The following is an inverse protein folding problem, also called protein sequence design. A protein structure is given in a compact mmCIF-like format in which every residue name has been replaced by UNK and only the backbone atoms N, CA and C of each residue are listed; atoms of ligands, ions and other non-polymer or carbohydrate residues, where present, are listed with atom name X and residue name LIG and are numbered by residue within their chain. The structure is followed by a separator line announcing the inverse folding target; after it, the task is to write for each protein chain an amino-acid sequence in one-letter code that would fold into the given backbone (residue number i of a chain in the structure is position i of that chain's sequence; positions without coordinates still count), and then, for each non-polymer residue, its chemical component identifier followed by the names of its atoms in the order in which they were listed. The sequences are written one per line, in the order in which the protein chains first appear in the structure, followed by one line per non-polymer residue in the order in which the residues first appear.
data_IF_960200834487
#
_entry.id   IF_960200834487
#
_cell.length_a   1.000
_cell.length_b   1.000
_cell.length_c   1.000
_cell.angle_alpha   90.00
_cell.angle_beta   90.00
_cell.angle_gamma   90.00
#
_symmetry.space_group_name_H-M   'P 1'
#
loop_
_entity.id
_entity.type
_entity.pdbx_description
1 polymer ?
#
# COMPACT_ATOMS: atom_id res chain seq x y z
N UNK A 1 8.53 -26.78 -4.13
CA UNK A 1 8.91 -27.15 -2.60
C UNK A 1 7.71 -25.93 -2.25
N UNK A 2 6.70 -26.49 -1.96
CA UNK A 2 5.50 -25.75 -0.91
C UNK A 2 6.11 -24.32 0.05
N UNK A 3 5.38 -22.90 0.19
CA UNK A 3 5.67 -21.83 1.16
C UNK A 3 5.79 -22.89 2.50
N UNK A 4 6.47 -23.17 3.49
CA UNK A 4 6.30 -23.45 4.73
C UNK A 4 6.27 -22.18 6.05
N UNK A 5 5.20 -22.39 6.34
CA UNK A 5 4.74 -21.50 7.67
C UNK A 5 5.72 -22.02 8.54
N UNK A 6 6.33 -20.92 9.60
CA UNK A 6 7.22 -21.17 10.83
C UNK A 6 6.14 -21.25 11.86
N UNK A 7 6.42 -22.37 12.61
CA UNK A 7 5.90 -22.38 13.86
C UNK A 7 6.03 -21.15 14.57
N UNK A 8 5.26 -20.40 15.28
CA UNK A 8 5.21 -19.37 16.26
C UNK A 8 6.48 -19.83 17.19
N UNK A 9 6.48 -21.17 17.88
CA UNK A 9 7.22 -21.16 18.82
C UNK A 9 8.87 -21.23 18.46
N UNK A 10 8.84 -21.41 17.04
CA UNK A 10 10.61 -21.23 16.51
C UNK A 10 10.63 -19.52 16.44
N UNK A 11 9.98 -18.76 16.00
CA UNK A 11 10.27 -17.50 16.16
C UNK A 11 10.51 -16.82 17.43
N UNK A 12 12.09 -16.47 17.49
CA UNK A 12 12.15 -15.79 18.18
C UNK A 12 12.77 -14.19 18.04
N UNK A 13 11.73 -13.43 18.74
CA UNK A 13 11.65 -11.92 18.76
C UNK A 13 12.71 -11.79 20.11
N UNK A 14 13.91 -10.89 19.76
CA UNK A 14 14.94 -9.95 20.17
C UNK A 14 13.73 -8.72 21.39
N UNK A 15 14.29 -8.27 22.49
CA UNK A 15 13.75 -7.52 23.12
C UNK A 15 13.59 -5.93 22.08
N UNK A 16 12.96 -4.86 22.63
CA UNK A 16 12.72 -3.57 22.18
C UNK A 16 13.95 -2.87 22.44
N UNK A 17 14.76 -3.41 24.06
CA UNK A 17 15.47 -2.69 24.48
C UNK A 17 17.15 -3.04 23.50
N UNK A 18 17.58 -4.47 23.26
CA UNK A 18 18.53 -5.10 22.62
C UNK A 18 18.50 -3.87 20.89
N UNK A 19 17.12 -3.99 19.86
CA UNK A 19 17.25 -3.62 18.79
C UNK A 19 17.45 -2.15 18.73
N UNK A 20 16.94 -1.20 20.14
CA UNK A 20 17.27 0.07 20.10
C UNK A 20 18.81 0.22 20.66
N UNK A 21 19.70 -0.64 21.38
CA UNK A 21 21.06 -0.39 21.40
C UNK A 21 21.47 -0.72 20.31
N UNK A 22 21.74 -1.41 19.16
CA UNK A 22 22.51 -1.70 18.27
C UNK A 22 22.03 -0.86 17.04
N UNK A 23 21.29 0.04 17.34
CA UNK A 23 21.16 0.84 16.11
C UNK A 23 22.02 2.28 15.89
N UNK A 24 22.53 2.43 14.68
CA UNK A 24 23.92 3.33 14.87
C UNK A 24 22.99 4.52 14.63
N UNK A 25 23.79 5.38 15.37
CA UNK A 25 22.97 6.54 15.56
C UNK A 25 22.82 7.26 14.67
N UNK A 26 23.46 7.20 13.38
CA UNK A 26 22.77 7.87 11.94
C UNK A 26 21.51 7.18 11.35
N UNK A 27 21.38 6.30 12.22
CA UNK A 27 19.81 5.80 11.48
C UNK A 27 18.77 6.95 11.64
N UNK A 28 18.44 7.55 10.55
CA UNK A 28 17.56 8.53 11.39
C UNK A 28 15.70 8.46 11.80
N UNK A 29 15.26 7.51 11.41
CA UNK A 29 13.85 7.03 11.70
C UNK A 29 14.12 5.97 13.05
N UNK A 30 15.13 5.83 13.65
CA UNK A 30 15.22 5.76 15.13
C UNK A 30 14.38 5.58 16.18
N UNK A 31 13.81 6.65 16.25
CA UNK A 31 12.73 7.25 17.19
C UNK A 31 11.16 7.09 16.67
N UNK A 32 11.01 6.69 15.14
CA UNK A 32 10.27 6.49 14.74
C UNK A 32 9.86 5.25 14.76
N UNK A 33 10.36 4.07 15.36
CA UNK A 33 10.60 2.27 15.22
C UNK A 33 8.98 2.35 15.73
N UNK A 34 8.74 2.89 16.63
CA UNK A 34 7.17 2.16 17.31
C UNK A 34 6.19 2.91 16.79
N UNK A 35 6.08 3.90 15.56
CA UNK A 35 5.09 4.13 14.70
C UNK A 35 5.43 3.33 13.38
N UNK A 36 6.08 2.51 13.27
CA UNK A 36 6.45 1.60 12.32
C UNK A 36 6.26 0.65 12.95
N UNK A 37 5.18 -0.41 13.37
CA UNK A 37 5.48 -1.47 14.06
C UNK A 37 5.87 -2.67 13.09
N UNK A 38 5.69 -2.81 11.70
CA UNK A 38 6.08 -3.64 10.92
C UNK A 38 7.60 -3.76 10.69
N UNK A 39 8.43 -2.61 10.40
CA UNK A 39 9.84 -2.67 10.70
C UNK A 39 10.65 -2.74 11.83
N UNK A 40 9.37 -2.49 13.38
CA UNK A 40 10.35 -2.50 14.45
C UNK A 40 9.99 -3.95 15.06
N UNK A 41 9.30 -4.94 14.31
CA UNK A 41 8.83 -6.10 14.26
C UNK A 41 9.63 -7.23 13.38
N UNK A 42 10.33 -6.41 12.09
CA UNK A 42 11.50 -7.31 11.43
C UNK A 42 12.61 -7.48 12.02
N UNK A 43 13.17 -6.08 12.48
CA UNK A 43 14.30 -5.81 13.34
C UNK A 43 14.78 -6.67 14.78
N UNK A 44 13.36 -6.94 15.04
CA UNK A 44 12.98 -7.86 16.13
C UNK A 44 13.36 -9.57 15.85
N UNK A 45 12.87 -10.10 14.62
CA UNK A 45 13.45 -11.12 13.90
C UNK A 45 14.54 -11.65 13.54
N UNK A 46 15.33 -10.45 13.18
CA UNK A 46 17.41 -10.71 12.50
C UNK A 46 18.02 -10.92 13.81
N UNK A 47 19.01 -11.75 13.60
CA UNK A 47 19.60 -12.02 14.57
C UNK A 47 20.31 -10.49 15.53
N UNK A 48 20.61 -9.54 14.06
CA UNK A 48 21.35 -8.30 14.83
C UNK A 48 21.23 -7.39 13.68
N UNK A 49 21.23 -5.96 14.24
CA UNK A 49 21.19 -4.92 13.07
C UNK A 49 21.99 -5.26 11.81
N UNK A 50 23.11 -5.87 11.84
CA UNK A 50 24.26 -6.27 10.41
C UNK A 50 23.40 -7.01 9.15
N UNK A 51 22.13 -8.10 9.87
CA UNK A 51 21.65 -8.56 8.36
C UNK A 51 20.35 -7.68 8.00
N UNK A 52 19.67 -6.88 9.01
CA UNK A 52 19.16 -5.53 8.48
C UNK A 52 19.68 -4.72 7.19
N UNK A 53 21.25 -4.47 7.81
CA UNK A 53 21.82 -3.56 6.96
C UNK A 53 21.64 -4.10 5.69
N UNK A 54 22.46 -5.60 5.57
CA UNK A 54 22.24 -6.11 4.33
C UNK A 54 21.34 -6.27 3.53
N UNK A 55 20.36 -6.89 4.17
CA UNK A 55 19.13 -6.63 3.23
C UNK A 55 18.92 -5.15 2.88
N UNK A 56 19.54 -4.76 3.50
CA UNK A 56 19.20 -3.32 3.00
C UNK A 56 20.00 -2.60 1.81
N UNK A 57 21.00 -3.54 1.71
CA UNK A 57 22.16 -3.40 0.22
C UNK A 57 21.39 -3.80 -0.77
N UNK A 58 20.20 -4.68 -0.77
CA UNK A 58 19.80 -5.24 -1.52
C UNK A 58 18.35 -4.95 -1.88
N UNK A 59 18.21 -4.18 -1.44
CA UNK A 59 16.75 -3.21 -1.00
C UNK A 59 16.46 -2.43 -2.44
N UNK A 60 17.37 -2.29 -3.38
CA UNK A 60 17.40 -1.82 -4.90
C UNK A 60 17.09 -2.98 -6.28
N UNK A 61 17.06 -4.21 -6.04
CA UNK A 61 17.16 -4.90 -7.00
C UNK A 61 15.71 -5.70 -6.56
N UNK A 62 15.57 -6.19 -4.91
CA UNK A 62 14.42 -6.22 -4.32
C UNK A 62 13.36 -5.30 -4.68
N UNK A 63 13.47 -4.26 -4.60
CA UNK A 63 12.16 -3.20 -5.11
C UNK A 63 12.02 -3.12 -6.74
N UNK A 64 12.90 -3.15 -6.97
CA UNK A 64 12.68 -3.09 -8.98
C UNK A 64 12.03 -4.47 -9.01
N UNK A 65 12.03 -6.13 -8.47
CA UNK A 65 11.43 -6.84 -8.86
C UNK A 65 9.64 -6.49 -8.37
N UNK A 66 9.63 -6.24 -6.72
CA UNK A 66 8.56 -5.71 -6.41
C UNK A 66 7.65 -4.51 -7.49
N UNK A 67 8.09 -3.68 -7.76
CA UNK A 67 7.07 -2.27 -8.21
C UNK A 67 7.65 -3.46 -9.80
N UNK A 68 7.87 -3.72 -10.10
CA UNK A 68 7.53 -4.45 -11.84
C UNK A 68 6.76 -5.01 -12.01
N UNK A 69 6.60 -6.07 -10.88
CA UNK A 69 5.55 -7.27 -10.50
C UNK A 69 4.13 -6.41 -10.42
N UNK A 70 4.12 -5.38 -9.59
CA UNK A 70 2.79 -4.66 -9.11
C UNK A 70 2.74 -3.69 -10.32
N UNK A 71 3.46 -2.85 -10.78
CA UNK A 71 3.19 -2.02 -11.67
C UNK A 71 2.95 -2.43 -13.03
N UNK A 72 3.25 -3.64 -13.36
CA UNK A 72 2.99 -4.08 -14.79
C UNK A 72 1.48 -5.13 -14.74
N UNK A 73 0.99 -5.63 -13.50
CA UNK A 73 -0.04 -6.26 -13.16
C UNK A 73 -1.10 -5.21 -12.99
N UNK A 74 -1.09 -3.35 -12.33
CA UNK A 74 -1.94 -2.66 -12.36
C UNK A 74 -1.90 -2.14 -13.98
N UNK A 75 -1.45 -1.85 -14.60
CA UNK A 75 -1.41 -1.56 -16.29
C UNK A 75 -1.82 -2.19 -16.91
N UNK A 76 -1.37 -3.26 -16.68
CA UNK A 76 -2.42 -4.82 -17.27
C UNK A 76 -3.78 -4.92 -17.61
N UNK A 77 -4.34 -4.74 -16.03
CA UNK A 77 -5.40 -4.77 -15.54
C UNK A 77 -6.43 -3.80 -16.05
N UNK A 78 -5.74 -2.35 -16.05
CA UNK A 78 -6.30 -0.95 -16.06
C UNK A 78 -6.53 -1.71 -17.96
N UNK A 79 -5.84 -1.53 -18.71
CA UNK A 79 -6.01 -1.70 -20.10
C UNK A 79 -7.43 -2.78 -20.32
N UNK A 80 -6.68 -3.94 -19.50
CA UNK A 80 -8.03 -5.37 -19.78
C UNK A 80 -9.21 -4.51 -19.45
N UNK A 81 -9.48 -3.85 -17.73
CA UNK A 81 -10.94 -3.38 -17.90
C UNK A 81 -11.54 -1.99 -18.85
N UNK A 82 -10.57 -1.53 -19.11
CA UNK A 82 -10.69 -0.33 -20.22
C UNK A 82 -11.20 -1.02 -21.71
N UNK A 83 -11.10 -2.23 -22.13
CA UNK A 83 -11.32 -2.82 -23.23
C UNK A 83 -12.25 -4.01 -22.67
N UNK A 84 -13.09 -3.50 -21.71
CA UNK A 84 -13.80 -5.13 -21.26
C UNK A 84 -13.95 -6.49 -21.41
N UNK A 85 -12.24 -6.48 -21.11
CA UNK A 85 -12.12 -8.07 -20.64
C UNK A 85 -12.37 -8.75 -19.47
N UNK A 86 -12.82 -7.75 -18.82
CA UNK A 86 -12.73 -7.96 -17.32
C UNK A 86 -14.54 -7.96 -17.48
N UNK A 87 -15.60 -8.37 -17.15
CA UNK A 87 -16.75 -8.12 -16.67
C UNK A 87 -16.89 -7.45 -15.45
N UNK A 88 -18.41 -6.11 -15.77
CA UNK A 88 -18.17 -5.63 -14.94
C UNK A 88 -18.55 -5.43 -13.78
N UNK A 89 -19.83 -6.62 -13.84
CA UNK A 89 -19.82 -7.59 -12.66
C UNK A 89 -19.17 -8.14 -11.28
N UNK A 90 -17.85 -8.46 -12.10
CA UNK A 90 -16.73 -8.51 -11.33
C UNK A 90 -15.56 -7.81 -10.77
N UNK A 91 -15.77 -6.21 -11.24
CA UNK A 91 -14.80 -5.12 -11.05
C UNK A 91 -15.03 -5.15 -9.52
N UNK A 92 -15.85 -5.27 -8.94
CA UNK A 92 -15.95 -5.11 -7.51
C UNK A 92 -15.73 -6.01 -6.72
N UNK A 93 -15.19 -7.66 -7.27
CA UNK A 93 -14.71 -7.92 -6.60
C UNK A 93 -13.07 -8.54 -7.15
N UNK A 94 -12.94 -7.41 -7.94
CA UNK A 94 -10.82 -7.33 -7.82
C UNK A 94 -10.36 -6.50 -7.70
N UNK A 95 -9.11 -6.79 -6.95
CA UNK A 95 -8.57 -5.68 -6.12
C UNK A 95 -7.61 -5.09 -6.90
N UNK A 96 -6.69 -4.66 -7.18
CA UNK A 96 -6.01 -4.22 -7.69
C UNK A 96 -4.58 -3.26 -7.08
N UNK A 97 -3.63 -2.89 -7.61
CA UNK A 97 -2.85 -1.92 -6.71
C UNK A 97 -2.85 -0.61 -7.38
N UNK A 98 -2.85 0.23 -6.24
CA UNK A 98 -3.83 1.43 -6.88
C UNK A 98 -1.97 2.40 -6.98
N UNK A 99 -1.63 2.33 -8.24
CA UNK A 99 -0.42 3.32 -8.71
C UNK A 99 -0.16 4.70 -8.08
N UNK A 100 -1.50 5.05 -7.08
CA UNK A 100 -0.58 6.41 -6.57
C UNK A 100 -0.62 6.51 -5.27
N UNK A 101 -0.07 7.32 -4.76
CA UNK A 101 -0.10 7.44 -3.30
C UNK A 101 -1.53 7.33 -2.44
N UNK A 102 -1.18 6.65 -1.52
CA UNK A 102 -0.35 6.16 -0.71
C UNK A 102 0.02 4.35 -1.15
N UNK A 103 -0.56 4.13 -2.37
CA UNK A 103 0.44 3.08 -2.87
C UNK A 103 -0.72 1.65 -2.15
N UNK A 104 -1.67 1.54 -2.20
CA UNK A 104 -2.49 0.65 -1.78
C UNK A 104 -3.38 -0.22 -2.71
N UNK A 105 -4.13 -1.13 -2.10
CA UNK A 105 -4.72 -1.99 -2.30
C UNK A 105 -5.96 -1.14 -3.00
N UNK A 106 -6.95 -1.15 -4.25
CA UNK A 106 -7.87 -0.30 -4.44
C UNK A 106 -8.78 -1.48 -5.81
N UNK A 107 -10.08 -1.24 -5.39
CA UNK A 107 -11.35 -2.02 -5.97
C UNK A 107 -11.48 -1.56 -7.09
N UNK A 108 -11.56 -2.54 -8.46
CA UNK A 108 -11.67 -2.24 -9.60
C UNK A 108 -12.69 -1.27 -10.30
N UNK A 109 -13.69 -1.36 -9.75
CA UNK A 109 -15.20 -0.84 -10.06
C UNK A 109 -14.80 0.70 -9.66
N UNK A 110 -14.42 1.43 -8.63
CA UNK A 110 -13.94 2.54 -8.16
C UNK A 110 -12.41 2.71 -8.48
N UNK A 111 -11.66 2.60 -8.92
CA UNK A 111 -10.20 2.98 -9.03
C UNK A 111 -10.25 3.94 -9.14
N UNK A 112 -11.15 4.14 -11.19
CA UNK A 112 -10.96 5.39 -11.98
C UNK A 112 -11.81 6.38 -11.13
N UNK A 113 -12.56 6.14 -11.11
CA UNK A 113 -13.86 7.25 -9.52
C UNK A 113 -12.22 8.07 -8.63
N UNK A 114 -11.83 7.16 -7.85
CA UNK A 114 -11.16 7.63 -6.61
C UNK A 114 -9.80 8.46 -7.27
N UNK A 115 -9.29 7.59 -7.85
CA UNK A 115 -8.15 8.41 -8.30
C UNK A 115 -8.43 9.47 -8.97
N UNK A 116 -9.59 9.80 -10.20
CA UNK A 116 -10.02 10.81 -10.72
C UNK A 116 -10.07 12.25 -9.09
N UNK A 117 -10.82 11.77 -8.40
CA UNK A 117 -11.37 12.31 -7.36
C UNK A 117 -9.74 13.41 -6.28
N UNK A 118 -8.86 12.50 -6.06
CA UNK A 118 -7.68 12.76 -5.63
C UNK A 118 -7.09 13.70 -6.65
N UNK A 119 -6.91 13.00 -7.92
CA UNK A 119 -5.53 13.42 -8.41
C UNK A 119 -5.68 14.15 -9.55
N UNK A 120 -7.02 14.19 -9.84
CA UNK A 120 -7.58 15.16 -11.32
C UNK A 120 -7.32 13.61 -12.23
N UNK A 121 -7.96 14.12 -13.28
CA UNK A 121 -8.11 13.04 -15.15
C UNK A 121 -6.68 12.60 -15.26
N UNK A 122 -5.85 13.43 -15.11
CA UNK A 122 -4.33 12.85 -15.99
C UNK A 122 -3.38 13.54 -15.05
N UNK A 123 -2.96 12.95 -14.50
CA UNK A 123 -1.60 13.34 -13.55
C UNK A 123 -0.35 12.43 -13.60
N UNK A 124 0.66 12.44 -13.49
CA UNK A 124 1.96 12.07 -12.85
C UNK A 124 2.44 11.76 -11.59
N UNK A 125 3.05 11.13 -10.76
CA UNK A 125 2.93 10.73 -9.64
C UNK A 125 4.80 9.92 -9.33
N UNK A 126 5.80 10.87 -9.07
CA UNK A 126 7.20 10.02 -8.78
C UNK A 126 7.27 9.87 -7.24
N UNK A 127 7.52 8.90 -7.17
CA UNK A 127 7.89 8.04 -5.71
C UNK A 127 9.46 8.52 -5.63
N UNK A 128 9.88 9.11 -4.07
CA UNK A 128 11.51 8.99 -3.95
C UNK A 128 11.59 8.45 -2.66
N UNK A 129 11.94 7.25 -2.66
CA UNK A 129 12.72 6.70 -1.44
C UNK A 129 14.21 6.91 -1.02
N UNK A 130 13.89 7.35 0.21
CA UNK A 130 15.03 7.94 1.17
C UNK A 130 15.74 6.98 1.86
N UNK A 131 16.95 6.34 2.02
CA UNK A 131 17.77 6.09 2.86
C UNK A 131 17.91 6.09 4.82
N UNK A 132 17.32 5.45 5.62
CA UNK A 132 17.10 5.72 6.87
C UNK A 132 18.46 5.97 7.12
N UNK A 133 19.41 5.27 6.85
CA UNK A 133 21.17 5.49 6.95
C UNK A 133 21.73 6.83 6.39
N UNK A 134 21.72 6.53 4.87
CA UNK A 134 22.51 7.77 4.17
C UNK A 134 21.67 9.36 3.80
N UNK A 135 20.34 9.08 4.38
CA UNK A 135 19.58 10.18 3.86
C UNK A 135 19.61 10.08 2.54
N UNK A 136 20.07 9.29 1.23
CA UNK A 136 20.67 9.81 -0.17
C UNK A 136 19.02 9.20 -0.57
N UNK A 137 18.74 9.85 -1.77
CA UNK A 137 17.53 8.64 -2.47
C UNK A 137 18.13 7.61 -3.16
N UNK A 138 17.18 6.50 -2.77
CA UNK A 138 18.25 4.78 -3.19
C UNK A 138 17.58 4.92 -4.79
N UNK A 139 16.05 5.01 -4.89
CA UNK A 139 15.37 4.89 -6.63
C UNK A 139 14.09 5.74 -6.05
N UNK A 140 13.99 6.27 -7.40
CA UNK A 140 12.81 7.45 -8.23
C UNK A 140 11.55 6.04 -9.08
N UNK A 141 10.51 5.97 -8.72
CA UNK A 141 9.70 5.31 -9.62
C UNK A 141 8.54 6.50 -10.21
N UNK A 142 8.28 6.89 -11.66
CA UNK A 142 7.07 7.06 -11.75
C UNK A 142 5.79 6.87 -12.22
N UNK A 143 4.52 6.76 -12.27
CA UNK A 143 3.98 6.61 -12.48
C UNK A 143 2.61 7.44 -13.22
N UNK A 144 2.15 7.20 -14.25
CA UNK A 144 1.38 8.10 -15.71
C UNK A 144 -0.49 7.31 -15.48
N UNK A 145 -1.68 8.23 -15.18
CA UNK A 145 -2.82 7.85 -14.82
C UNK A 145 -3.55 8.62 -15.42
N UNK A 146 -4.54 8.08 -16.80
CA UNK A 146 -5.46 8.73 -17.45
C UNK A 146 -6.36 8.38 -17.19
N UNK A 147 -7.19 9.23 -17.26
CA UNK A 147 -8.89 9.01 -16.56
C UNK A 147 -8.72 8.30 -15.04
N UNK A 148 -8.00 8.52 -14.38
CA UNK A 148 -7.59 7.81 -13.11
C UNK A 148 -7.47 6.28 -13.02
N UNK A 149 -7.53 5.75 -14.12
CA UNK A 149 -6.40 4.19 -14.48
C UNK A 149 -5.02 4.60 -15.28
N UNK A 150 -4.06 3.46 -14.40
CA UNK A 150 -2.51 3.39 -14.60
C UNK A 150 -2.39 2.79 -15.94
N UNK A 151 -1.91 3.72 -16.87
CA UNK A 151 -1.27 3.80 -18.40
C UNK A 151 0.16 3.38 -18.76
N UNK A 152 1.20 3.93 -17.93
CA UNK A 152 2.51 3.52 -17.98
C UNK A 152 3.27 3.89 -16.24
N UNK A 153 4.33 3.46 -16.12
CA UNK A 153 5.19 3.57 -15.11
C UNK A 153 7.12 3.49 -15.83
N UNK A 154 7.82 4.64 -14.79
CA UNK A 154 9.16 3.97 -15.29
C UNK A 154 9.84 4.07 -13.68
N UNK A 155 10.97 3.40 -13.80
CA UNK A 155 12.22 3.57 -12.56
C UNK A 155 13.38 4.08 -13.12
N UNK A 156 14.03 4.27 -12.19
CA UNK A 156 15.39 4.92 -11.76
C UNK A 156 15.78 4.58 -10.52
N UNK A 157 17.39 3.98 -10.79
CA UNK A 157 18.04 3.61 -9.48
C UNK A 157 19.09 4.42 -9.32
N UNK A 158 19.55 3.83 -7.99
CA UNK A 158 20.79 4.87 -7.65
C UNK A 158 21.97 4.66 -8.24
N UNK A 159 22.41 3.59 -9.61
CA UNK A 159 23.50 3.30 -10.67
C UNK A 159 23.44 4.55 -11.80
N UNK A 160 22.10 4.68 -11.97
CA UNK A 160 21.60 5.55 -12.79
C UNK A 160 22.90 6.93 -13.35
N UNK A 161 23.15 7.08 -14.84
CA UNK A 161 23.54 8.32 -14.40
C UNK A 161 23.20 9.79 -13.84
N UNK A 162 22.03 9.63 -14.31
CA UNK A 162 20.69 10.93 -13.59
C UNK A 162 20.77 11.08 -12.09
N UNK A 163 21.10 10.12 -11.03
CA UNK A 163 21.20 10.42 -9.77
C UNK A 163 22.65 10.73 -10.11
N UNK A 164 23.95 10.33 -10.69
CA UNK A 164 24.56 10.79 -10.65
C UNK A 164 25.68 11.85 -10.86
N UNK A 165 25.01 12.58 -11.68
CA UNK A 165 25.08 13.68 -12.11
C UNK A 165 25.32 14.70 -11.00
N UNK A 166 25.73 15.96 -11.13
CA UNK A 166 25.33 17.21 -10.04
C UNK A 166 24.59 18.00 -11.08
N UNK A 167 23.72 18.89 -10.57
CA UNK A 167 22.83 19.32 -11.12
C UNK A 167 23.30 20.76 -11.12
N UNK A 168 23.21 21.14 -11.99
CA UNK A 168 24.17 22.52 -12.22
C UNK A 168 24.18 24.01 -11.51
N UNK A 169 22.04 23.89 -11.22
CA UNK A 169 21.92 25.37 -10.50
C UNK A 169 21.98 25.00 -8.89
N UNK A 170 22.24 23.65 -9.04
CA UNK A 170 22.39 22.86 -6.70
C UNK A 170 23.83 22.83 -6.65
N UNK A 171 24.48 22.02 -7.17
CA UNK A 171 25.81 22.27 -7.10
C UNK A 171 26.04 20.36 -6.31
N UNK A 172 25.17 19.60 -5.87
CA UNK A 172 25.31 18.42 -5.53
C UNK A 172 24.58 17.59 -6.35
N UNK A 173 24.35 16.08 -6.24
CA UNK A 173 23.13 14.87 -7.02
C UNK A 173 22.22 15.20 -6.82
N UNK A 174 21.55 14.38 -7.41
CA UNK A 174 20.15 14.16 -7.12
C UNK A 174 19.35 13.63 -5.60
N UNK A 175 20.43 12.49 -5.56
CA UNK A 175 20.35 11.25 -4.74
C UNK A 175 20.59 11.93 -3.62
N UNK A 176 21.44 13.39 -3.53
CA UNK A 176 22.06 14.15 -2.02
C UNK A 176 20.76 15.29 -1.53
N UNK A 177 19.75 15.47 -2.13
CA UNK A 177 18.73 16.44 -1.89
C UNK A 177 18.53 16.20 -0.63
N UNK A 178 17.63 15.12 -0.32
CA UNK A 178 17.38 14.82 1.21
C UNK A 178 18.18 15.03 1.99
N UNK A 179 19.93 14.53 1.91
CA UNK A 179 20.81 14.70 2.79
C UNK A 179 20.95 16.82 3.24
N UNK A 180 21.19 17.40 2.07
CA UNK A 180 21.19 18.45 1.59
C UNK A 180 20.07 19.75 2.32
N UNK A 181 18.95 19.24 2.47
CA UNK A 181 18.16 20.07 2.58
C UNK A 181 17.76 19.39 3.73
N UNK A 182 17.36 20.59 4.53
CA UNK A 182 16.32 19.90 5.96
C UNK A 182 14.99 19.96 5.66
N UNK A 183 14.36 18.57 6.17
CA UNK A 183 12.85 18.43 5.83
C UNK A 183 12.46 18.24 4.67
N UNK A 184 11.64 16.52 4.26
CA UNK A 184 11.18 15.62 3.22
C UNK A 184 10.83 16.93 2.28
N UNK A 185 9.76 18.09 3.04
CA UNK A 185 9.03 18.70 1.88
C UNK A 185 9.70 20.01 1.22
N UNK A 186 10.33 20.75 1.78
CA UNK A 186 11.50 21.21 0.82
C UNK A 186 12.51 20.40 -0.15
N UNK A 187 12.98 19.49 -0.23
CA UNK A 187 13.48 18.41 -0.91
C UNK A 187 12.72 17.95 -1.63
N UNK A 188 11.15 17.70 -1.59
CA UNK A 188 10.06 16.84 -2.74
C UNK A 188 10.55 18.12 -3.93
N UNK A 189 9.89 19.48 -3.05
CA UNK A 189 9.70 20.85 -4.18
C UNK A 189 11.30 20.74 -4.87
N UNK A 190 12.44 20.53 -4.56
CA UNK A 190 13.38 20.66 -5.41
C UNK A 190 13.20 19.38 -6.46
N UNK A 191 13.17 18.44 -5.49
CA UNK A 191 13.12 17.10 -6.37
C UNK A 191 11.86 17.01 -7.78
N UNK A 192 11.02 17.88 -7.78
CA UNK A 192 9.31 17.82 -8.25
C UNK A 192 10.32 19.49 -9.43
N UNK A 193 11.12 20.12 -9.37
CA UNK A 193 11.49 20.81 -10.10
C UNK A 193 12.24 20.05 -11.12
N UNK A 194 13.03 19.48 -11.03
CA UNK A 194 14.28 18.27 -11.56
C UNK A 194 13.38 17.50 -12.70
N UNK A 195 12.56 16.71 -11.89
CA UNK A 195 11.71 15.41 -12.26
C UNK A 195 10.54 15.60 -13.33
N UNK A 196 10.03 17.02 -13.72
CA UNK A 196 9.13 18.21 -14.33
C UNK A 196 9.49 17.95 -15.91
N UNK A 197 11.49 18.50 -15.48
CA UNK A 197 12.25 18.59 -16.95
C UNK A 197 11.95 16.83 -17.20
N UNK A 198 12.83 16.08 -16.48
CA UNK A 198 12.78 14.77 -16.78
C UNK A 198 11.85 14.07 -17.66
N UNK A 199 10.62 14.45 -16.72
CA UNK A 199 9.09 13.57 -17.14
C UNK A 199 8.88 14.09 -18.67
N UNK A 200 8.92 15.70 -18.58
CA UNK A 200 8.43 16.14 -19.90
C UNK A 200 9.60 15.82 -21.17
N UNK A 201 10.76 15.43 -20.90
CA UNK A 201 11.73 14.77 -21.81
C UNK A 201 11.40 13.56 -22.44
N UNK A 202 10.56 12.55 -21.12
CA UNK A 202 10.55 10.98 -21.18
C UNK A 202 9.45 11.19 -21.96
N UNK A 203 7.96 11.71 -21.63
CA UNK A 203 6.81 11.36 -21.82
C UNK A 203 6.28 13.19 -22.13
N UNK A 204 6.42 13.46 -23.13
CA UNK A 204 6.29 14.76 -23.77
C UNK A 204 4.41 14.73 -24.22
N UNK A 205 4.13 13.79 -24.66
CA UNK A 205 2.62 14.04 -24.35
C UNK A 205 1.87 13.76 -23.24
N UNK A 206 2.62 14.20 -21.94
CA UNK A 206 1.71 14.18 -20.79
C UNK A 206 2.31 15.54 -20.17
N UNK A 207 3.16 16.20 -20.47
CA UNK A 207 3.44 17.30 -20.10
C UNK A 207 2.94 18.38 -19.49
N UNK A 208 1.23 18.11 -19.72
CA UNK A 208 0.51 18.98 -19.31
C UNK A 208 -0.55 18.56 -17.98
N UNK A 209 -0.48 17.42 -17.53
CA UNK A 209 -0.57 16.26 -16.76
C UNK A 209 0.02 17.16 -15.09
N UNK A 210 -1.04 16.99 -14.27
CA UNK A 210 -0.53 17.78 -13.26
C UNK A 210 0.70 16.21 -12.61
N UNK A 211 1.96 17.12 -11.99
CA UNK A 211 2.86 16.80 -11.14
C UNK A 211 3.25 16.48 -9.68
N UNK A 212 3.19 15.31 -9.44
CA UNK A 212 3.20 15.02 -7.88
C UNK A 212 4.79 14.45 -7.51
N UNK A 213 5.24 15.12 -6.38
CA UNK A 213 6.35 14.22 -5.94
C UNK A 213 6.00 13.56 -4.25
N UNK A 214 6.41 12.19 -3.77
CA UNK A 214 5.81 11.52 -3.11
C UNK A 214 7.36 11.57 -2.65
N UNK A 215 8.12 12.13 -1.04
CA UNK A 215 8.57 11.26 -0.23
C UNK A 215 8.53 10.76 0.39
N UNK A 216 9.28 9.56 1.16
CA UNK A 216 9.29 8.55 2.01
C UNK A 216 10.50 8.09 2.58
N UNK A 217 10.93 7.80 3.51
CA UNK A 217 11.44 6.86 4.32
C UNK A 217 11.19 5.61 3.89
N UNK A 218 12.47 4.43 3.68
CA UNK A 218 12.74 3.12 3.28
C UNK A 218 11.21 2.57 4.23
N UNK A 219 11.98 2.90 5.28
CA UNK A 219 11.35 2.05 6.56
C UNK A 219 9.93 2.23 6.82
N UNK A 220 9.69 3.43 6.40
CA UNK A 220 7.84 3.71 6.33
C UNK A 220 7.13 2.94 5.28
N UNK A 221 8.00 2.80 3.79
CA UNK A 221 7.05 1.89 2.96
C UNK A 221 7.67 0.09 3.51
N UNK A 222 8.29 -0.04 4.06
CA UNK A 222 8.72 -1.06 4.29
C UNK A 222 7.94 -1.98 5.62
N UNK A 223 7.28 -0.81 6.21
CA UNK A 223 6.24 -1.35 7.11
C UNK A 223 4.85 -1.50 6.34
N UNK A 224 4.45 -0.12 5.11
CA UNK A 224 3.39 -0.42 4.62
C UNK A 224 3.65 -1.34 3.57
N UNK A 225 4.57 -2.39 3.38
CA UNK A 225 4.28 -3.26 2.45
C UNK A 225 4.45 -4.22 2.95
N UNK A 226 4.87 -4.66 4.21
CA UNK A 226 4.55 -5.93 5.43
C UNK A 226 3.78 -6.13 6.13
N UNK A 227 2.52 -4.79 5.77
CA UNK A 227 1.37 -4.87 6.56
C UNK A 227 0.39 -5.65 5.76
N UNK A 228 -0.35 -6.69 6.33
CA UNK A 228 -1.21 -7.80 5.94
C UNK A 228 -3.24 -6.93 6.05
N UNK A 229 -3.23 -6.44 6.95
CA UNK A 229 -4.58 -5.48 6.62
C UNK A 229 -4.40 -4.00 5.89
N UNK A 230 -5.12 -4.13 4.97
CA UNK A 230 -5.45 -3.03 4.46
C UNK A 230 -5.89 -1.72 4.86
N UNK A 231 -7.02 -1.86 6.30
CA UNK A 231 -6.90 -0.93 7.12
C UNK A 231 -5.74 -0.12 8.52
N UNK A 232 -4.78 -1.54 8.70
CA UNK A 232 -3.69 -0.99 8.99
C UNK A 232 -2.66 0.04 8.42
N UNK A 233 -2.32 -0.42 7.16
CA UNK A 233 -1.74 -0.16 6.55
C UNK A 233 -2.01 1.16 5.93
N UNK A 234 -3.14 1.85 5.96
CA UNK A 234 -4.25 3.19 5.75
C UNK A 234 -3.69 3.86 6.87
N UNK A 235 -3.73 2.95 8.29
CA UNK A 235 -3.78 3.97 9.78
C UNK A 235 -2.35 4.24 9.46
N UNK A 236 -1.24 3.33 9.14
CA UNK A 236 0.45 3.62 9.39
C UNK A 236 0.73 4.68 8.77
N UNK A 237 0.21 5.22 7.41
CA UNK A 237 0.27 6.13 6.73
C UNK A 237 -0.38 7.23 7.36
N UNK A 238 -1.37 7.63 7.70
CA UNK A 238 -1.42 8.60 8.48
C UNK A 238 -0.78 8.88 9.72
N UNK A 239 -0.09 7.77 10.17
CA UNK A 239 0.98 7.95 11.65
C UNK A 239 2.26 8.64 11.16
N UNK A 240 2.13 8.19 9.52
CA UNK A 240 4.13 8.61 8.94
C UNK A 240 3.89 10.02 8.40
N UNK A 241 2.48 10.87 8.00
CA UNK A 241 2.18 11.90 7.24
C UNK A 241 2.10 12.90 8.40
N UNK A 242 1.24 12.59 10.18
CA UNK A 242 0.90 13.48 10.76
C UNK A 242 2.17 12.65 12.10
N UNK A 243 3.27 12.16 11.78
CA UNK A 243 4.54 12.32 12.66
C UNK A 243 4.80 13.53 13.98
N UNK A 244 5.37 14.62 12.97
CA UNK A 244 4.82 15.96 13.50
C UNK A 244 4.15 16.66 14.49
N UNK A 245 2.79 16.68 13.53
CA UNK A 245 1.69 17.03 14.27
C UNK A 245 1.29 16.33 15.40
N UNK A 246 1.25 14.80 15.95
CA UNK A 246 0.38 13.77 16.58
C UNK A 246 1.14 13.15 17.59
N UNK A 247 2.77 13.42 17.06
CA UNK A 247 3.62 12.52 17.97
C UNK A 247 4.59 13.24 18.84
N UNK A 248 4.86 14.63 17.63
CA UNK A 248 5.65 15.57 18.13
C UNK A 248 7.34 15.36 17.58
N UNK A 249 7.10 14.80 16.76
CA UNK A 249 8.57 13.92 15.95
C UNK A 249 9.18 15.05 15.21
N UNK A 250 10.01 14.99 14.67
CA UNK A 250 10.73 16.40 13.79
C UNK A 250 10.74 16.77 12.59
N UNK A 251 10.55 15.39 11.86
CA UNK A 251 9.72 15.08 10.64
C UNK A 251 8.94 14.23 10.38
N UNK A 252 8.16 14.34 9.23
CA UNK A 252 7.42 13.22 8.42
C UNK A 252 8.20 12.23 8.27
N UNK A 253 7.72 10.95 7.90
CA UNK A 253 7.73 9.67 7.49
C UNK A 253 7.30 9.78 5.73
N UNK A 254 6.18 10.38 5.54
CA UNK A 254 5.80 10.58 4.36
C UNK A 254 5.66 12.12 3.84
N UNK A 255 5.72 12.41 2.74
CA UNK A 255 5.18 13.95 2.04
C UNK A 255 4.52 14.01 0.90
N UNK A 256 4.29 14.75 0.42
CA UNK A 256 3.92 15.52 -1.01
C UNK A 256 4.15 16.16 -1.38
N UNK A 257 4.49 16.75 -2.60
CA UNK A 257 4.85 18.14 -3.19
C UNK A 257 4.29 18.16 -4.44
N UNK A 258 3.32 18.92 -4.81
CA UNK A 258 2.34 19.45 -3.90
C UNK A 258 1.07 18.50 -3.69
N UNK A 259 0.88 19.11 -2.45
CA UNK A 259 0.20 18.04 -1.99
C UNK A 259 -1.45 18.13 -2.65
N UNK A 260 -1.58 16.82 -2.81
CA UNK A 260 -3.56 16.22 -3.30
C UNK A 260 -4.43 17.48 -2.73
N UNK A 261 -5.14 18.23 -2.92
CA UNK A 261 -6.18 18.50 -2.40
C UNK A 261 -7.26 18.30 -1.60
N UNK A 262 -7.29 17.10 -1.95
CA UNK A 262 -8.18 16.20 -0.90
C UNK A 262 -7.66 15.22 0.13
N UNK A 263 -6.31 14.68 -0.18
CA UNK A 263 -5.33 14.46 0.73
C UNK A 263 -5.00 15.11 2.21
N UNK A 264 -4.54 16.24 1.51
CA UNK A 264 -4.33 17.30 2.85
C UNK A 264 -5.27 17.30 3.52
N UNK A 265 -6.99 17.72 2.87
CA UNK A 265 -7.86 17.70 4.02
C UNK A 265 -8.29 16.68 4.68
N UNK A 266 -8.04 15.36 4.07
CA UNK A 266 -8.08 14.48 4.79
C UNK A 266 -7.29 13.67 5.84
N UNK A 267 -5.79 14.72 5.59
CA UNK A 267 -4.92 14.33 6.61
C UNK A 267 -4.87 15.09 8.07
N UNK A 268 -5.77 15.81 8.05
CA UNK A 268 -6.52 16.82 8.68
C UNK A 268 -7.00 15.88 9.97
N UNK A 269 -8.10 15.07 8.89
CA UNK A 269 -9.11 14.20 10.10
C UNK A 269 -8.02 13.56 11.28
N UNK A 270 -9.11 13.12 12.21
CA UNK A 270 -8.49 11.84 13.39
C UNK A 270 -8.05 10.24 12.50
N UNK A 271 -7.38 9.77 12.99
CA UNK A 271 -6.36 8.20 12.79
C UNK A 271 -7.66 7.58 12.19
N UNK A 272 -8.56 7.49 12.85
CA UNK A 272 -9.48 6.21 12.94
C UNK A 272 -10.55 6.67 11.73
N UNK A 273 -10.82 7.63 11.66
CA UNK A 273 -11.98 8.86 10.53
C UNK A 273 -11.18 8.38 9.26
N UNK A 274 -9.67 9.31 9.22
CA UNK A 274 -9.01 8.98 8.24
C UNK A 274 -9.14 7.56 7.47
N UNK A 275 -8.67 6.66 8.05
CA UNK A 275 -8.61 5.25 7.71
C UNK A 275 -9.96 5.10 7.18
N UNK A 276 -11.29 5.08 7.75
CA UNK A 276 -12.23 4.56 7.32
C UNK A 276 -12.75 5.70 6.12
N UNK A 277 -12.74 6.97 5.90
CA UNK A 277 -13.08 7.87 4.95
C UNK A 277 -12.16 7.12 3.43
N UNK A 278 -10.62 6.73 3.50
CA UNK A 278 -10.11 6.31 3.10
C UNK A 278 -10.21 4.87 2.20
N UNK A 279 -10.18 4.16 3.13
CA UNK A 279 -11.35 2.67 2.74
C UNK A 279 -12.20 2.47 2.35
N UNK A 280 -13.39 3.38 2.27
CA UNK A 280 -14.43 3.85 1.60
C UNK A 280 -14.31 4.45 0.42
N UNK A 281 -13.33 5.13 0.23
CA UNK A 281 -12.62 5.83 -1.44
C UNK A 281 -12.05 4.40 -2.32
N UNK A 282 -11.01 3.62 -1.56
CA UNK A 282 -10.65 2.52 -2.31
C UNK A 282 -11.35 0.74 -2.73
N UNK A 283 -11.69 0.97 -1.41
CA UNK A 283 -12.61 -0.48 -1.06
C UNK A 283 -14.18 -0.76 -1.06
N UNK A 284 -14.65 0.66 -0.77
CA UNK A 284 -16.09 0.70 -0.60
C UNK A 284 -16.34 0.17 1.49
N UNK A 285 -15.11 0.32 1.80
CA UNK A 285 -15.67 -0.33 3.27
C UNK A 285 -14.70 -1.63 3.50
N UNK A 286 -14.82 -2.56 2.16
CA UNK A 286 -14.13 -3.60 2.32
C UNK A 286 -12.47 -3.91 3.35
N UNK A 287 -12.43 -5.23 3.96
CA UNK A 287 -11.14 -5.72 4.00
C UNK A 287 -10.58 -6.14 3.36
N UNK A 288 -9.48 -5.68 2.72
CA UNK A 288 -8.56 -6.61 1.96
C UNK A 288 -7.38 -6.48 2.53
N UNK A 289 -7.41 -7.97 2.31
CA UNK A 289 -5.60 -8.92 3.17
C UNK A 289 -5.10 -8.45 2.30
N UNK A 290 -3.77 -7.63 2.45
CA UNK A 290 -2.71 -7.58 1.06
C UNK A 290 -2.10 -8.38 0.81
N UNK A 291 -1.38 -8.37 -0.13
CA UNK A 291 -0.73 -9.97 -0.78
C UNK A 291 0.44 -9.29 -0.93
N UNK A 292 1.84 -10.34 -1.20
CA UNK A 292 2.68 -10.76 -1.32
C UNK A 292 2.60 -10.98 -2.82
N UNK A 293 3.33 -10.83 -3.83
CA UNK A 293 3.89 -11.16 -5.28
C UNK A 293 4.20 -12.41 -5.34
N UNK A 294 3.77 -13.39 -5.96
CA UNK A 294 4.21 -14.95 -6.16
C UNK A 294 5.91 -14.80 -6.98
N UNK A 295 5.89 -14.01 -7.61
CA UNK A 295 7.25 -13.42 -8.45
C UNK A 295 8.16 -12.72 -7.81
N UNK A 296 7.89 -12.29 -6.80
CA UNK A 296 8.67 -11.68 -5.40
C UNK A 296 9.15 -12.51 -4.64
N UNK A 297 8.24 -13.22 -4.26
CA UNK A 297 8.50 -14.44 -3.05
C UNK A 297 9.67 -15.60 -3.99
N UNK A 298 9.53 -15.78 -5.08
CA UNK A 298 10.39 -16.96 -5.63
C UNK A 298 11.75 -16.54 -5.92
N UNK A 299 12.17 -15.20 -6.44
CA UNK A 299 12.84 -14.49 -6.79
C UNK A 299 14.37 -14.21 -5.85
N UNK A 300 13.01 -13.23 -4.49
CA UNK A 300 13.62 -13.66 -2.73
C UNK A 300 14.25 -14.96 -2.17
N UNK A 301 13.72 -16.18 -2.86
CA UNK A 301 14.19 -17.68 -2.14
C UNK A 301 15.15 -18.10 -2.91
N UNK A 302 15.79 -17.37 -4.34
CA UNK A 302 16.60 -17.96 -5.21
C UNK A 302 17.58 -17.22 -4.74
N UNK A 303 17.28 -15.38 -4.78
CA UNK A 303 18.75 -15.04 -4.82
C UNK A 303 19.38 -14.32 -3.53
N UNK A 304 18.46 -14.14 -2.45
CA UNK A 304 18.75 -13.65 -1.03
C UNK A 304 18.18 -14.48 0.03
N UNK A 305 18.62 -15.62 0.13
CA UNK A 305 17.71 -16.61 1.38
C UNK A 305 17.75 -16.90 2.73
N UNK A 306 18.27 -15.83 2.90
CA UNK A 306 18.47 -15.06 4.77
C UNK A 306 17.32 -14.29 4.45
N UNK A 307 17.27 -13.37 3.59
CA UNK A 307 16.30 -12.45 3.78
C UNK A 307 15.19 -13.05 3.47
N UNK A 308 14.94 -14.09 2.73
CA UNK A 308 13.45 -14.44 2.42
C UNK A 308 13.16 -15.54 3.73
N UNK A 309 13.96 -15.88 4.49
CA UNK A 309 13.95 -16.66 5.46
C UNK A 309 13.30 -15.67 6.60
N UNK A 310 14.09 -14.24 6.59
CA UNK A 310 13.11 -13.47 7.75
C UNK A 310 11.88 -13.15 7.84
N UNK A 311 11.63 -12.81 5.69
CA UNK A 311 10.25 -12.29 5.44
C UNK A 311 9.23 -13.46 5.93
N UNK A 312 9.40 -14.56 5.01
CA UNK A 312 8.96 -15.88 5.75
C UNK A 312 8.87 -15.79 7.53
N UNK A 313 9.13 -15.49 8.26
CA UNK A 313 9.46 -15.76 10.04
C UNK A 313 8.15 -14.12 10.23
N UNK A 314 8.64 -13.28 9.52
CA UNK A 314 7.62 -11.92 9.86
C UNK A 314 6.35 -12.18 9.55
N UNK A 315 5.88 -12.82 8.41
CA UNK A 315 4.20 -13.49 7.58
C UNK A 315 4.35 -14.16 8.68
N UNK A 316 4.51 -15.42 8.74
CA UNK A 316 3.97 -16.63 9.85
C UNK A 316 3.77 -15.96 11.01
N UNK A 317 4.49 -15.18 11.83
CA UNK A 317 4.36 -14.07 12.97
C UNK A 317 2.92 -13.20 13.03
N UNK A 318 3.47 -12.98 11.99
CA UNK A 318 1.67 -12.19 11.76
C UNK A 318 0.33 -12.58 11.44
N UNK A 319 0.60 -14.00 11.16
CA UNK A 319 -0.65 -14.29 10.75
C UNK A 319 -0.76 -15.23 12.09
N UNK A 320 0.14 -16.13 12.28
CA UNK A 320 -0.37 -16.18 13.83
C UNK A 320 -0.93 -15.71 15.14
N UNK A 321 -0.57 -14.25 15.08
CA UNK A 321 -1.16 -13.41 15.59
C UNK A 321 -2.45 -12.77 15.25
N UNK A 322 -2.45 -13.29 14.50
CA UNK A 322 -3.83 -12.58 13.50
C UNK A 322 -4.08 -11.14 13.36
N UNK A 323 -4.64 -10.95 12.20
CA UNK A 323 -5.00 -9.90 11.37
C UNK A 323 -6.33 -8.86 12.10
N UNK A 324 -5.70 -7.52 12.63
CA UNK A 324 -6.83 -7.02 13.22
C UNK A 324 -8.05 -6.87 12.52
N UNK A 325 -9.31 -7.05 12.91
CA UNK A 325 -10.43 -6.32 12.45
C UNK A 325 -10.37 -5.06 12.11
N UNK A 326 -11.46 -4.32 11.48
CA UNK A 326 -10.98 -3.21 10.70
C UNK A 326 -11.26 -1.54 12.39
N UNK A 327 -12.50 -2.04 12.98
CA UNK A 327 -12.83 -1.65 14.36
C UNK A 327 -11.35 -1.56 15.44
N UNK A 328 -10.80 -2.84 14.88
CA UNK A 328 -9.99 -2.70 16.34
C UNK A 328 -8.88 -1.50 15.64
N UNK A 329 -8.43 -1.57 14.40
CA UNK A 329 -7.46 -0.79 13.64
C UNK A 329 -7.88 0.42 14.06
N UNK A 330 -9.25 1.11 13.23
CA UNK A 330 -9.88 2.34 13.83
C UNK A 330 -9.75 2.93 15.37
N UNK A 331 -10.00 1.93 15.99
CA UNK A 331 -10.25 2.31 17.96
C UNK A 331 -9.06 2.14 18.51
N UNK A 332 -7.77 1.68 17.28
CA UNK A 332 -5.75 1.65 18.13
C UNK A 332 -5.83 2.95 18.82
N UNK A 333 -5.21 2.63 19.64
CA UNK A 333 -4.48 3.92 20.83
C UNK A 333 -2.88 3.72 20.13
N UNK A 334 -2.31 5.12 19.95
CA UNK A 334 -1.19 4.82 19.16
C UNK A 334 -0.17 5.07 20.12
N UNK A 335 1.10 4.21 19.90
CA UNK A 335 2.09 4.74 21.07
C UNK A 335 2.34 6.21 21.60
N UNK A 336 2.62 6.33 22.46
CA UNK A 336 3.02 7.56 22.84
C UNK A 336 4.40 8.61 23.40
N UNK A 337 4.95 9.28 22.63
CA UNK A 337 5.95 9.85 22.04
C UNK A 337 5.95 11.29 23.25
N UNK A 338 7.06 11.59 23.91
CA UNK A 338 7.15 12.45 25.15
C UNK A 338 8.37 13.56 24.37
N UNK A 339 8.05 14.74 23.37
CA UNK A 339 8.62 15.08 22.47
C UNK A 339 9.95 16.20 23.40
N UNK A 340 9.39 16.69 24.97
CA UNK A 340 10.14 17.67 25.72
C UNK A 340 11.06 16.32 26.04
N UNK A 341 11.36 15.50 26.65
CA UNK A 341 12.06 14.44 27.00
C UNK A 341 12.66 13.62 25.94
N UNK A 342 12.31 13.40 24.88
CA UNK A 342 12.57 12.88 23.38
C UNK A 342 12.90 11.43 23.83
N UNK A 343 11.44 10.86 24.04
CA UNK A 343 11.71 9.17 24.78
C UNK A 343 10.22 8.74 24.69
N UNK A 344 9.68 7.22 24.39
CA UNK A 344 8.44 7.23 24.41
C UNK A 344 8.18 6.65 25.83
N UNK A 345 6.72 7.22 26.10
CA UNK A 345 6.09 6.39 27.51
C UNK A 345 5.26 5.40 27.12
N UNK A 346 4.87 5.10 25.89
CA UNK A 346 4.59 4.00 25.08
C UNK A 346 4.80 3.42 23.91
N UNK A 347 5.46 1.98 24.04
CA UNK A 347 6.15 1.94 22.45
C UNK A 347 5.22 1.08 21.52
N UNK A 348 4.12 0.58 22.64
CA UNK A 348 2.78 -0.53 21.42
C UNK A 348 1.67 0.18 21.06
N UNK A 349 1.31 -0.43 19.54
CA UNK A 349 0.01 0.28 19.34
C UNK A 349 -0.95 -1.24 20.34
N UNK A 350 -1.73 0.23 21.19
CA UNK A 350 -2.86 -0.94 21.69
C UNK A 350 -4.46 -0.29 21.51
N UNK A 351 -4.59 -2.06 20.50
CA UNK A 351 -5.98 -2.17 19.82
C UNK A 351 -7.42 -2.55 20.95
N UNK A 352 -8.15 -2.31 20.58
CA UNK A 352 -9.31 -3.02 21.49
C UNK A 352 -9.36 -4.50 21.44
N UNK A 353 -9.64 -4.74 22.73
CA UNK A 353 -9.80 -6.31 22.97
C UNK A 353 -10.97 -7.13 21.86
N UNK A 354 -10.99 -8.31 21.56
CA UNK A 354 -11.40 -8.83 20.54
C UNK A 354 -10.69 -10.35 19.50
N UNK A 355 -11.68 -11.10 18.61
CA UNK A 355 -10.97 -11.63 18.07
C UNK A 355 -10.34 -11.07 16.61
N UNK A 356 -8.77 -11.56 16.53
CA UNK A 356 -8.07 -11.21 15.28
C UNK A 356 -8.72 -12.36 14.30
N UNK A 357 -8.35 -12.09 12.93
CA UNK A 357 -8.70 -12.87 12.19
C UNK A 357 -7.56 -13.90 11.62
N UNK A 358 -7.58 -15.03 11.66
CA UNK A 358 -6.45 -16.30 11.34
C UNK A 358 -7.08 -16.76 10.13
N UNK A 359 -6.68 -16.14 9.10
CA UNK A 359 -7.19 -16.80 7.53
C UNK A 359 -6.97 -18.56 7.27
N UNK A 360 -6.04 -19.04 8.06
CA UNK A 360 -6.09 -20.28 7.75
C UNK A 360 -7.07 -21.10 8.43
N UNK A 361 -6.81 -20.53 9.92
CA UNK A 361 -7.88 -21.51 10.97
C UNK A 361 -9.12 -21.16 10.77
N UNK A 362 -9.67 -19.46 10.60
CA UNK A 362 -11.02 -19.21 10.43
C UNK A 362 -11.80 -19.61 8.84
N UNK A 363 -11.08 -19.61 8.14
CA UNK A 363 -11.34 -19.64 7.01
C UNK A 363 -10.95 -20.61 5.66
N UNK A 364 -10.20 -21.93 6.59
CA UNK A 364 -9.51 -22.90 5.85
C UNK A 364 -8.78 -22.34 4.50
N UNK A 365 -8.05 -21.04 4.62
CA UNK A 365 -7.05 -21.43 3.24
C UNK A 365 -5.54 -21.62 3.50
N UNK A 366 -4.81 -22.27 2.04
CA UNK A 366 -3.64 -22.34 3.01
C UNK A 366 -3.05 -21.37 2.72
N UNK A 367 -1.52 -21.06 3.31
CA UNK A 367 -0.50 -20.37 3.66
C UNK A 367 -0.24 -19.36 2.17
N UNK A 368 -0.48 -20.20 0.94
CA UNK A 368 -0.03 -19.33 -0.19
C UNK A 368 -1.40 -18.70 -0.56
N UNK A 369 -2.57 -19.05 -0.10
CA UNK A 369 -3.94 -18.26 -0.42
C UNK A 369 -4.06 -17.35 0.49
N UNK A 370 -3.61 -17.33 1.68
CA UNK A 370 -4.05 -16.13 2.70
C UNK A 370 -2.72 -14.92 2.55
N UNK A 371 -1.76 -15.28 2.06
CA UNK A 371 -0.58 -14.68 1.64
C UNK A 371 -0.26 -14.07 0.25
N UNK A 372 -1.75 -14.56 -0.79
CA UNK A 372 -2.09 -14.28 -2.33
C UNK A 372 -3.25 -12.78 -2.40
N UNK A 373 -3.65 -12.16 -1.57
CA UNK A 373 -4.59 -11.52 -1.65
C UNK A 373 -6.00 -12.14 -0.87
N UNK A 374 -6.80 -11.49 -0.13
CA UNK A 374 -8.04 -11.67 0.13
C UNK A 374 -8.97 -10.95 0.48
N UNK A 375 -10.16 -10.99 -0.93
CA UNK A 375 -11.10 -9.56 -0.51
C UNK A 375 -12.24 -10.34 0.58
N UNK A 376 -12.59 -9.66 1.65
CA UNK A 376 -13.31 -9.87 2.51
C UNK A 376 -14.94 -9.31 2.65
N UNK A 377 -16.15 -9.52 2.74
CA UNK A 377 -16.80 -8.95 3.20
C UNK A 377 -17.24 -9.08 4.55
N UNK A 378 -16.32 -7.89 4.73
CA UNK A 378 -15.84 -7.65 6.26
C UNK A 378 -15.89 -6.14 6.26
N UNK A 379 -16.37 -4.91 7.33
CA UNK A 379 -16.33 -3.80 7.56
C UNK A 379 -16.34 -2.99 8.70
N UNK A 380 -16.29 -2.30 9.01
CA UNK A 380 -15.94 -1.52 10.47
C UNK A 380 -16.94 -1.38 10.96
N UNK A 381 -18.35 -2.31 10.83
CA UNK A 381 -19.48 -2.48 11.85
C UNK A 381 -18.85 -4.18 12.22
N UNK A 382 -18.50 -4.81 11.29
CA UNK A 382 -18.08 -6.45 11.54
C UNK A 382 -17.71 -6.58 13.12
N UNK A 383 -18.32 -7.63 14.10
CA UNK A 383 -18.25 -7.95 15.37
C UNK A 383 -18.50 -9.22 14.87
N UNK A 384 -18.65 -10.39 13.74
CA UNK A 384 -18.76 -12.03 13.91
C UNK A 384 -18.04 -12.45 13.91
N UNK A 385 -17.73 -13.63 13.95
CA UNK A 385 -16.89 -14.49 13.53
C UNK A 385 -16.15 -14.52 12.26
N UNK A 386 -15.18 -14.68 11.53
CA UNK A 386 -14.90 -14.35 10.20
C UNK A 386 -14.64 -16.16 10.05
N UNK A 387 -15.05 -16.40 8.96
CA UNK A 387 -15.56 -17.65 8.06
C UNK A 387 -14.82 -17.49 6.37
N UNK A 388 -15.08 -18.56 5.66
CA UNK A 388 -15.04 -18.55 4.34
C UNK A 388 -16.04 -18.17 3.66
N UNK A 389 -17.15 -18.10 4.34
CA UNK A 389 -18.49 -17.30 3.80
C UNK A 389 -17.96 -15.55 3.71
N UNK A 390 -17.31 -15.18 4.40
CA UNK A 390 -16.99 -13.81 4.19
C UNK A 390 -16.23 -13.16 3.13
N UNK A 391 -15.26 -14.54 2.69
CA UNK A 391 -14.40 -14.19 1.48
C UNK A 391 -15.33 -13.78 0.14
N UNK A 392 -14.86 -12.98 -0.87
CA UNK A 392 -15.26 -12.38 -1.72
C UNK A 392 -14.65 -12.85 -3.18
N UNK A 393 -13.47 -13.17 -2.77
CA UNK A 393 -12.65 -12.92 -3.82
C UNK A 393 -11.08 -13.31 -2.91
N UNK A 394 -10.40 -14.21 -3.58
CA UNK A 394 -8.72 -14.74 -3.98
C UNK A 394 -7.68 -14.28 -4.84
N UNK A 395 -6.84 -13.69 -4.63
CA UNK A 395 -5.73 -12.89 -5.39
C UNK A 395 -5.98 -11.89 -5.82
N UNK A 396 -5.11 -11.30 -6.92
CA UNK A 396 -5.60 -9.74 -7.15
C UNK A 396 -5.42 -9.73 -8.44
N UNK A 397 -6.17 -8.43 -8.98
CA UNK A 397 -6.28 -7.87 -10.62
C UNK A 397 -6.51 -8.61 -11.45
N UNK A 398 -5.60 -9.01 -12.79
CA UNK A 398 -5.89 -10.43 -13.60
C UNK A 398 -5.49 -11.73 -13.12
N UNK A 399 -5.50 -11.59 -11.94
CA UNK A 399 -5.02 -13.68 -11.36
C UNK A 399 -5.84 -13.31 -10.34
N UNK A 400 -7.14 -12.83 -9.93
CA UNK A 400 -8.02 -13.02 -9.41
C UNK A 400 -9.40 -14.07 -9.74
N UNK A 401 -9.50 -14.75 -8.27
CA UNK A 401 -9.80 -15.92 -8.25
C UNK A 401 -11.20 -16.24 -7.80
N UNK A 402 -12.26 -15.93 -8.73
CA UNK A 402 -13.91 -15.20 -8.29
C UNK A 402 -14.80 -16.95 -7.29
N UNK A 403 -14.60 -16.78 -6.24
CA UNK A 403 -15.48 -17.80 -5.47
C UNK A 403 -16.99 -17.98 -6.00
N UNK A 404 -17.91 -17.13 -6.48
CA UNK A 404 -19.10 -16.80 -6.43
C UNK A 404 -19.04 -17.02 -7.78
N UNK A 405 -20.25 -18.12 -8.56
CA UNK A 405 -20.65 -17.93 -9.42
C UNK A 405 -21.29 -16.48 -10.14
N UNK A 406 -20.48 -15.93 -11.82
CA UNK A 406 -22.10 -14.66 -12.06
C UNK A 406 -23.26 -14.80 -11.44
N UNK A 407 -23.88 -14.01 -10.89
CA UNK A 407 -24.91 -14.17 -10.81
C UNK A 407 -25.93 -13.95 -12.19
N UNK A 408 -26.42 -15.09 -12.76
CA UNK A 408 -26.92 -14.79 -14.07
C UNK A 408 -28.34 -14.21 -13.97
N UNK A 409 -28.04 -12.84 -14.22
CA UNK A 409 -29.30 -12.30 -14.77
C UNK A 409 -30.24 -12.80 -15.24
N UNK A 410 -31.40 -13.77 -14.79
CA UNK A 410 -32.53 -14.19 -15.38
C UNK A 410 -33.16 -12.69 -16.18
N UNK A 411 -32.95 -13.02 -17.33
CA UNK A 411 -33.77 -11.92 -18.48
C UNK A 411 -35.12 -12.03 -18.07
N UNK A 412 -35.38 -10.97 -16.86
CA UNK A 412 -37.01 -11.43 -16.95
C UNK A 412 -37.82 -10.93 -18.36
N UNK A 413 -37.77 -12.07 -18.95
CA UNK A 413 -38.66 -12.32 -20.25
C UNK A 413 -40.19 -11.38 -19.81
N UNK A 414 -40.18 -10.50 -19.74
CA UNK A 414 -41.71 -9.57 -19.56
C UNK A 414 -42.00 -10.28 -20.45
N UNK A 415 -43.22 -11.07 -20.43
CA UNK A 415 -43.95 -12.03 -21.26
C UNK A 415 -44.92 -11.03 -21.32
N UNK A 416 -44.69 -10.09 -22.57
CA UNK A 416 -45.75 -8.91 -23.05
C UNK A 416 -47.09 -9.24 -23.50
N UNK A 417 -47.83 -9.81 -22.42
CA UNK A 417 -49.30 -10.70 -22.80
C UNK A 417 -49.62 -9.28 -23.70
N UNK A 418 -50.10 -9.74 -24.90
CA UNK A 418 -50.55 -9.04 -25.94
C UNK A 418 -52.02 -8.82 -25.60
N UNK A 419 -52.64 -7.80 -24.62
CA UNK A 419 -53.85 -8.03 -24.84
C UNK A 419 -54.73 -7.46 -25.96
N UNK A 420 -55.17 -8.33 -26.87
CA UNK A 420 -55.79 -8.08 -28.01
C UNK A 420 -57.52 -6.95 -27.24
N UNK A 421 -56.92 -6.15 -27.46
CA UNK A 421 -58.20 -5.28 -27.16
C UNK A 421 -59.69 -5.32 -28.27
N UNK A 422 -59.83 -6.48 -28.31
CA UNK A 422 -61.04 -6.70 -29.44
C UNK A 422 -62.17 -5.45 -29.48
N UNK A 423 -62.23 -4.49 -30.02
CA UNK A 423 -63.47 -3.29 -29.99
C UNK A 423 -64.31 -4.32 -30.97
N UNK A 424 -65.38 -4.72 -30.05
CA UNK A 424 -67.01 -5.17 -30.57
C UNK A 424 -67.48 -3.68 -31.02
N UNK A 425 -67.40 -3.57 -32.65
CA UNK A 425 -68.20 -2.07 -33.20
C UNK A 425 -69.27 -2.66 -32.96
N UNK A 426 -70.11 -2.14 -32.20
CA UNK A 426 -71.92 -1.68 -31.81
C UNK A 426 -72.13 -1.26 -32.94
N UNK A 427 -73.11 -1.83 -34.58
CA UNK A 427 -73.27 -0.84 -35.36
C UNK A 427 -74.75 -0.81 -34.74
N UNK A 428 -75.57 0.19 -35.14
CA UNK A 428 -76.31 0.91 -35.08
C UNK A 428 -77.16 1.93 -36.23
N UNK A 429 -78.24 1.51 -37.14
CA UNK A 429 -78.40 2.18 -37.97
C UNK A 429 -77.99 1.64 -39.27
#
# INVERSE_FOLDING_TARGET
MPLEIYDIDEIKLRSISEVFKELPPEYKLKDYLPITENSLLGLRIVEDFSGYAEMSEYTGEFISQFLDARFNETVSFSKAAKEGKIPKERLGETVTFWGVPPVMAIKGDISSYSSKMIYGPSNDITFCAVSDLTNEITFLFNVHTEEGLSEDYWVIFADDDLFNRRHMKLGYRLKEIPKKIEGLGPAADKIRDIMTDIRNERTPQWKDSSYHICLFYLTGAATMGMELSSYNALAEIWDGVNAVRYYGMKNQIFTYEPWPPILNIMFGLDRGMWTQKLTRMLTDNLMFVNYIEKETIEYFKKHYYDSYEYFVKLISYQLHQGIPLPYQTMGCIPPKYNSEKGVWEEIKFQYPEGKRINLMEDCGLSFEEAIGGVLLDIDHNFRGKVSRENIISLGHGLKTKYLRPLAVKKKKIKKVKKIRKVRRVIRNI
#
